data_IF_866291906587
#
_entry.id   IF_866291906587
#
_cell.length_a   1.000
_cell.length_b   1.000
_cell.length_c   1.000
_cell.angle_alpha   90.00
_cell.angle_beta   90.00
_cell.angle_gamma   90.00
#
_symmetry.space_group_name_H-M   'P 1'
#
loop_
_entity.id
_entity.type
_entity.pdbx_description
1 polymer ?
#
# COMPACT_ATOMS: atom_id res chain seq x y z
N UNK A 1 -3.08 19.38 8.93
CA UNK A 1 -2.47 20.15 7.97
C UNK A 1 -1.97 19.20 7.03
N UNK A 2 -0.96 18.13 7.33
CA UNK A 2 -0.27 17.38 6.45
C UNK A 2 -1.27 16.31 5.78
N UNK A 3 -2.14 15.51 6.57
CA UNK A 3 -2.84 14.91 6.46
C UNK A 3 -3.84 15.29 5.13
N UNK A 4 -3.82 16.64 5.26
CA UNK A 4 -5.34 17.13 4.21
C UNK A 4 -4.33 17.21 3.06
N UNK A 5 -3.13 17.93 2.89
CA UNK A 5 -1.88 17.69 1.62
C UNK A 5 -1.63 16.43 1.08
N UNK A 6 -1.44 15.70 1.65
CA UNK A 6 -1.23 14.11 1.27
C UNK A 6 -2.50 13.68 0.56
N UNK A 7 -3.82 14.21 0.74
CA UNK A 7 -5.10 13.65 0.23
C UNK A 7 -5.35 14.12 -1.23
N UNK A 8 -4.93 15.74 -0.63
CA UNK A 8 -4.47 16.67 -1.85
C UNK A 8 -3.87 16.08 -3.27
N UNK A 9 -2.65 16.07 -2.33
CA UNK A 9 -1.57 14.79 -3.47
C UNK A 9 -2.02 14.22 -4.29
N UNK A 10 -3.03 12.91 -3.57
CA UNK A 10 -3.09 11.42 -3.83
C UNK A 10 -4.17 11.87 -5.09
N UNK A 11 -4.96 12.79 -4.40
CA UNK A 11 -6.04 13.47 -5.56
C UNK A 11 -6.04 13.74 -6.77
N UNK A 12 -4.48 14.98 -6.72
CA UNK A 12 -3.86 15.64 -8.06
C UNK A 12 -3.20 14.36 -9.03
N UNK A 13 -2.73 13.08 -8.26
CA UNK A 13 -1.76 12.05 -8.81
C UNK A 13 -2.70 11.25 -9.53
N UNK A 14 -4.07 10.90 -8.58
CA UNK A 14 -4.84 9.97 -9.44
C UNK A 14 -5.57 11.31 -10.89
N UNK A 15 -5.82 12.29 -10.69
CA UNK A 15 -6.75 13.05 -11.83
C UNK A 15 -5.39 13.10 -13.23
N UNK A 16 -4.22 13.36 -12.56
CA UNK A 16 -3.10 13.00 -13.50
C UNK A 16 -2.80 11.88 -14.25
N UNK A 17 -2.85 10.90 -13.74
CA UNK A 17 -3.31 9.29 -14.14
C UNK A 17 -4.25 9.16 -15.30
N UNK A 18 -5.44 9.77 -14.39
CA UNK A 18 -6.73 9.62 -15.19
C UNK A 18 -6.10 10.44 -17.05
N UNK A 19 -6.01 11.79 -16.66
CA UNK A 19 -5.76 12.71 -17.81
C UNK A 19 -4.48 12.10 -18.82
N UNK A 20 -3.68 11.38 -18.56
CA UNK A 20 -2.61 11.16 -19.13
C UNK A 20 -2.50 9.72 -19.69
N UNK A 21 -3.87 8.91 -19.41
CA UNK A 21 -4.48 7.60 -19.93
C UNK A 21 -5.75 8.31 -21.26
N UNK A 22 -6.51 9.37 -20.61
CA UNK A 22 -7.69 9.68 -21.53
C UNK A 22 -6.35 10.27 -22.80
N UNK A 23 -5.45 11.56 -22.80
CA UNK A 23 -4.85 11.41 -23.66
C UNK A 23 -4.22 11.06 -24.62
N UNK A 24 -3.89 9.44 -24.53
CA UNK A 24 -3.35 8.65 -25.38
C UNK A 24 -4.78 7.33 -25.81
N UNK A 25 -5.88 7.62 -25.26
CA UNK A 25 -6.75 6.87 -25.61
C UNK A 25 -6.99 5.46 -24.71
N UNK A 26 -5.99 5.38 -23.41
CA UNK A 26 -5.87 4.24 -22.68
C UNK A 26 -7.14 4.62 -21.46
N UNK A 27 -7.31 3.34 -20.82
CA UNK A 27 -7.96 3.25 -19.58
C UNK A 27 -6.87 2.64 -18.48
N UNK A 28 -7.28 3.28 -17.72
CA UNK A 28 -6.36 3.08 -16.43
C UNK A 28 -6.51 1.45 -15.73
N UNK A 29 -7.75 1.21 -16.05
CA UNK A 29 -8.01 -0.24 -15.46
C UNK A 29 -7.21 -1.48 -16.48
N UNK A 30 -6.68 -0.90 -17.72
CA UNK A 30 -6.03 -2.21 -18.27
C UNK A 30 -4.54 -1.86 -18.58
N UNK A 31 -4.15 -1.28 -17.35
CA UNK A 31 -2.39 -0.60 -17.17
C UNK A 31 -1.83 -1.72 -16.00
N UNK A 32 -0.87 -2.35 -16.96
CA UNK A 32 -0.22 -3.69 -16.14
C UNK A 32 1.26 -2.98 -15.29
N UNK A 33 1.20 -4.10 -14.40
CA UNK A 33 2.09 -3.20 -13.56
C UNK A 33 3.84 -3.54 -13.75
N UNK A 34 3.41 -4.54 -14.51
CA UNK A 34 5.22 -5.21 -15.41
C UNK A 34 5.26 -4.50 -16.34
N UNK A 35 4.76 -4.07 -17.40
CA UNK A 35 4.49 -3.87 -18.85
C UNK A 35 4.23 -2.81 -18.82
N UNK A 36 3.41 -1.88 -18.04
CA UNK A 36 2.56 -0.95 -18.06
C UNK A 36 1.39 -0.90 -19.36
N UNK A 37 1.28 -0.02 -20.64
CA UNK A 37 0.47 -0.12 -21.91
C UNK A 37 1.70 0.01 -22.56
N UNK A 38 2.00 -1.56 -23.36
CA UNK A 38 2.82 -1.89 -24.20
C UNK A 38 4.43 -1.08 -24.14
N UNK A 39 4.43 -0.96 -22.70
CA UNK A 39 5.46 -0.68 -22.72
C UNK A 39 5.84 1.14 -22.24
N UNK A 40 4.58 1.84 -22.37
CA UNK A 40 4.46 3.30 -21.89
C UNK A 40 4.06 3.06 -20.26
N UNK A 41 4.16 4.12 -19.48
CA UNK A 41 4.00 4.12 -18.04
C UNK A 41 3.61 5.75 -17.66
N UNK A 42 2.22 5.85 -17.13
CA UNK A 42 3.10 7.53 -16.46
C UNK A 42 3.87 7.23 -15.51
N UNK A 43 4.42 8.17 -14.72
CA UNK A 43 5.47 8.37 -13.73
C UNK A 43 5.13 7.93 -12.09
N UNK A 44 5.62 6.79 -11.35
CA UNK A 44 5.02 6.98 -9.99
C UNK A 44 4.68 7.83 -9.48
N UNK A 45 3.81 7.77 -7.90
CA UNK A 45 3.24 8.80 -7.36
C UNK A 45 4.68 9.27 -6.54
N UNK A 46 6.09 8.77 -6.07
CA UNK A 46 7.28 9.75 -6.19
C UNK A 46 7.81 10.46 -7.05
N UNK A 47 7.84 10.29 -8.12
CA UNK A 47 8.24 10.76 -9.25
C UNK A 47 7.07 11.95 -9.73
N UNK A 48 5.62 11.50 -9.34
CA UNK A 48 4.92 12.99 -10.04
C UNK A 48 5.14 14.29 -8.56
N UNK A 49 5.13 13.60 -7.71
CA UNK A 49 5.60 14.68 -6.01
C UNK A 49 6.64 15.84 -6.54
N UNK A 50 8.11 14.43 -6.67
CA UNK A 50 9.58 15.48 -6.95
C UNK A 50 9.48 16.71 -8.45
N UNK A 51 8.53 16.05 -9.04
CA UNK A 51 9.04 16.46 -10.56
C UNK A 51 7.57 17.33 -10.93
N UNK A 52 6.21 16.48 -11.43
CA UNK A 52 5.14 17.21 -12.41
C UNK A 52 4.17 18.35 -11.41
N UNK A 53 4.00 17.94 -10.23
CA UNK A 53 4.14 18.56 -8.73
C UNK A 53 4.15 19.54 -8.24
N UNK A 54 5.58 19.81 -8.88
CA UNK A 54 6.62 20.96 -8.79
C UNK A 54 6.18 21.94 -10.23
N UNK A 55 5.09 21.28 -11.07
CA UNK A 55 5.62 22.27 -12.38
C UNK A 55 4.35 23.27 -12.47
N UNK A 56 3.99 24.07 -12.68
CA UNK A 56 2.86 25.45 -12.54
C UNK A 56 1.63 24.82 -13.16
N UNK A 57 2.43 24.57 -14.91
CA UNK A 57 1.72 24.29 -16.36
C UNK A 57 1.10 22.83 -16.21
N UNK A 58 1.79 21.99 -15.51
CA UNK A 58 0.70 20.74 -15.13
C UNK A 58 -0.38 20.80 -14.29
N UNK A 59 -0.06 21.02 -13.33
CA UNK A 59 -1.12 21.30 -12.17
C UNK A 59 -1.89 22.09 -12.53
N UNK A 60 -1.82 23.28 -13.71
CA UNK A 60 -3.39 23.77 -13.82
C UNK A 60 -3.82 23.06 -14.97
N UNK A 61 -3.25 22.39 -15.41
CA UNK A 61 -4.10 21.66 -16.41
C UNK A 61 -4.48 20.30 -15.55
N UNK A 62 -4.67 20.20 -14.59
CA UNK A 62 -4.61 18.85 -13.97
C UNK A 62 -6.01 19.16 -13.18
N UNK A 63 -5.51 20.38 -12.45
CA UNK A 63 -6.42 20.80 -11.00
C UNK A 63 -7.50 21.64 -11.49
N UNK A 64 -8.83 21.89 -10.94
CA UNK A 64 -9.89 22.32 -10.94
C UNK A 64 -9.37 23.84 -10.56
N UNK A 65 -10.27 25.10 -10.69
CA UNK A 65 -8.98 26.65 -10.50
C UNK A 65 -9.54 26.51 -9.66
N UNK A 66 -10.54 26.54 -8.48
CA UNK A 66 -10.37 26.20 -6.54
C UNK A 66 -8.80 25.30 -6.51
N UNK A 67 -8.69 24.08 -6.58
CA UNK A 67 -7.46 23.51 -6.32
C UNK A 67 -6.54 24.18 -7.01
N UNK A 68 -6.08 24.54 -7.89
CA UNK A 68 -5.11 25.24 -8.47
C UNK A 68 -4.65 26.41 -7.40
N UNK A 69 -5.92 27.05 -6.78
CA UNK A 69 -5.38 28.19 -6.07
C UNK A 69 -4.70 27.46 -4.69
N UNK A 70 -5.39 26.66 -4.44
CA UNK A 70 -4.95 26.15 -3.03
C UNK A 70 -3.56 25.31 -2.98
N UNK A 71 -3.27 24.71 -4.22
CA UNK A 71 -1.66 24.13 -4.24
C UNK A 71 -0.83 25.37 -4.77
N UNK A 72 -0.69 26.80 -5.01
CA UNK A 72 -0.67 27.69 -5.37
C UNK A 72 0.07 29.01 -3.50
N UNK A 73 -1.01 28.39 -2.92
CA UNK A 73 -1.13 28.42 -1.61
C UNK A 73 0.17 28.01 -0.63
N UNK A 74 -0.18 26.36 -0.99
CA UNK A 74 0.94 25.32 0.03
C UNK A 74 2.72 25.84 -0.88
N UNK A 75 2.70 26.58 -1.30
CA UNK A 75 4.10 26.75 -1.87
C UNK A 75 4.27 27.82 -1.79
N UNK A 76 3.37 28.54 -1.28
CA UNK A 76 3.80 30.40 -0.80
C UNK A 76 4.11 30.34 0.95
N UNK A 77 3.23 29.20 1.25
CA UNK A 77 3.54 28.91 2.95
C UNK A 77 4.53 28.27 2.63
N UNK A 78 6.10 28.35 3.62
CA UNK A 78 6.77 27.69 3.73
C UNK A 78 6.70 26.42 4.84
N UNK A 79 5.69 25.47 3.64
CA UNK A 79 5.31 24.31 4.75
C UNK A 79 6.33 22.94 4.44
N UNK A 80 6.77 22.73 5.21
CA UNK A 80 7.74 21.62 5.27
C UNK A 80 7.29 20.49 5.29
N UNK A 81 7.34 20.03 4.67
CA UNK A 81 6.90 18.15 4.59
C UNK A 81 8.20 17.49 4.37
N UNK A 82 8.28 16.88 5.78
CA UNK A 82 9.68 15.44 6.40
C UNK A 82 9.01 14.49 5.60
N UNK A 83 10.32 13.84 5.03
CA UNK A 83 10.07 12.01 4.84
C UNK A 83 9.98 11.47 5.93
N UNK A 84 9.40 10.76 6.15
CA UNK A 84 9.31 9.97 7.36
C UNK A 84 9.68 8.35 7.10
N UNK A 85 10.66 7.66 7.30
CA UNK A 85 10.94 6.10 7.08
C UNK A 85 9.98 5.25 8.47
N UNK A 86 9.07 4.73 8.22
CA UNK A 86 8.34 4.03 9.06
C UNK A 86 9.17 2.73 8.62
N UNK A 87 9.66 2.00 9.68
CA UNK A 87 9.87 0.48 9.51
C UNK A 87 8.29 -0.50 9.18
N UNK A 88 8.48 -1.26 8.30
CA UNK A 88 7.51 -2.19 8.09
C UNK A 88 8.20 -3.73 8.11
N UNK A 89 7.25 -4.54 8.33
CA UNK A 89 7.60 -5.85 8.04
C UNK A 89 6.50 -6.59 7.60
N UNK A 90 7.49 -7.36 5.85
CA UNK A 90 6.20 -8.57 5.38
C UNK A 90 6.35 -9.64 6.15
N UNK A 91 4.96 -10.27 6.37
CA UNK A 91 5.34 -11.83 6.94
C UNK A 91 4.35 -12.38 5.48
N UNK A 92 4.57 -13.85 5.18
CA UNK A 92 4.26 -14.69 4.31
C UNK A 92 4.18 -15.97 5.48
N UNK A 93 2.78 -15.92 5.39
CA UNK A 93 2.40 -17.51 6.10
C UNK A 93 1.70 -18.69 4.76
N UNK A 94 1.92 -19.83 5.39
CA UNK A 94 1.49 -21.07 4.60
C UNK A 94 0.74 -21.65 5.85
N UNK A 95 -0.92 -22.51 5.39
CA UNK A 95 -1.23 -22.97 6.18
C UNK A 95 -1.21 -24.78 6.08
N UNK A 96 -0.80 -25.33 7.27
CA UNK A 96 -0.34 -26.88 6.94
C UNK A 96 -1.85 -27.17 7.40
N UNK A 97 -2.97 -28.35 6.80
CA UNK A 97 -3.60 -28.88 6.92
C UNK A 97 -3.21 -29.82 7.85
N UNK A 98 -4.07 -29.99 8.95
CA UNK A 98 -3.27 -31.75 10.07
C UNK A 98 -4.89 -31.98 10.52
N UNK A 99 -5.13 -33.29 10.08
CA UNK A 99 -7.18 -33.97 10.38
C UNK A 99 -6.59 -34.14 11.88
N UNK A 100 -7.54 -33.47 13.14
CA UNK A 100 -8.38 -34.04 14.46
C UNK A 100 -9.20 -34.16 14.93
N UNK A 101 -9.29 -34.37 15.76
CA UNK A 101 -11.05 -34.07 16.71
C UNK A 101 -11.14 -32.78 17.46
N UNK A 102 -9.74 -31.95 17.97
CA UNK A 102 -9.87 -30.73 18.36
C UNK A 102 -8.63 -30.13 18.23
N UNK A 103 -8.96 -28.70 18.03
CA UNK A 103 -7.51 -27.86 18.05
C UNK A 103 -6.23 -27.91 18.66
N UNK A 104 -6.84 -29.08 20.40
CA UNK A 104 -5.60 -29.03 21.07
C UNK A 104 -5.09 -29.97 20.75
N UNK A 105 -5.41 -31.10 20.22
CA UNK A 105 -5.23 -32.45 19.48
C UNK A 105 -4.08 -32.15 17.95
N UNK A 106 -4.42 -31.16 17.09
CA UNK A 106 -4.35 -30.80 15.85
C UNK A 106 -2.82 -30.02 16.12
N UNK A 107 -2.76 -28.98 17.37
CA UNK A 107 -1.57 -28.66 17.96
C UNK A 107 -0.36 -29.36 18.18
N UNK A 108 -1.21 -30.44 19.32
CA UNK A 108 0.13 -31.25 19.50
C UNK A 108 0.60 -32.42 18.16
N UNK A 109 0.06 -32.86 17.51
CA UNK A 109 0.35 -33.82 16.22
C UNK A 109 1.36 -32.19 15.26
N UNK A 110 0.65 -31.36 15.26
CA UNK A 110 1.77 -30.64 14.50
C UNK A 110 3.07 -30.27 15.71
N UNK A 111 3.33 -30.85 16.54
CA UNK A 111 4.65 -30.23 17.67
C UNK A 111 5.38 -31.35 17.06
N UNK A 112 4.85 -32.23 17.11
CA UNK A 112 5.47 -34.01 17.17
C UNK A 112 5.98 -34.06 15.62
N UNK A 113 5.25 -33.42 14.76
CA UNK A 113 5.52 -33.87 13.08
C UNK A 113 6.20 -32.74 12.41
N UNK A 114 6.11 -31.64 12.67
CA UNK A 114 6.53 -30.43 12.26
C UNK A 114 7.69 -30.35 11.42
N UNK A 115 8.82 -31.57 11.88
CA UNK A 115 9.97 -31.74 11.38
C UNK A 115 10.24 -32.73 9.96
N UNK A 116 8.97 -33.27 10.22
CA UNK A 116 8.39 -34.16 9.10
C UNK A 116 7.74 -33.90 8.05
N UNK A 117 6.73 -32.88 8.49
CA UNK A 117 5.75 -32.25 7.30
C UNK A 117 6.44 -31.41 6.44
N UNK A 118 6.02 -31.73 5.12
CA UNK A 118 6.81 -30.40 3.80
C UNK A 118 6.09 -28.93 4.42
N UNK A 119 7.02 -28.00 4.05
CA UNK A 119 6.26 -26.62 3.79
C UNK A 119 5.69 -26.30 2.92
N UNK A 120 4.63 -26.21 3.37
CA UNK A 120 3.21 -25.78 2.08
C UNK A 120 4.08 -24.26 1.13
N UNK A 121 4.01 -25.16 -0.44
CA UNK A 121 4.10 -24.08 -1.16
C UNK A 121 3.13 -23.03 -1.26
N UNK A 122 2.12 -23.03 -0.86
CA UNK A 122 1.13 -21.91 -1.27
C UNK A 122 0.97 -20.66 -0.46
N UNK A 123 2.12 -19.61 -0.56
CA UNK A 123 1.99 -18.69 0.97
C UNK A 123 0.85 -17.57 0.54
N UNK A 124 0.12 -17.10 1.62
CA UNK A 124 -0.30 -16.27 1.43
C UNK A 124 0.23 -14.65 2.42
N UNK A 125 0.18 -13.98 1.57
CA UNK A 125 0.62 -12.72 1.85
C UNK A 125 -0.07 -12.00 3.34
N UNK A 126 0.34 -10.95 4.31
CA UNK A 126 -0.44 -10.59 4.85
C UNK A 126 0.03 -8.76 4.29
N UNK A 127 -1.28 -8.23 4.18
CA UNK A 127 -1.55 -7.01 3.25
C UNK A 127 -1.40 -5.89 4.17
N UNK A 128 -1.61 -5.79 5.14
CA UNK A 128 -2.21 -4.66 6.52
C UNK A 128 -0.38 -5.04 7.49
N UNK A 129 0.03 -3.45 7.64
CA UNK A 129 0.49 -3.25 8.57
C UNK A 129 0.63 -4.05 9.90
N UNK A 130 1.38 -5.01 9.97
CA UNK A 130 1.86 -5.65 11.18
C UNK A 130 2.67 -4.87 12.16
N UNK A 131 2.32 -3.85 13.24
CA UNK A 131 2.76 -3.72 13.83
C UNK A 131 3.72 -5.10 14.52
N UNK A 132 4.25 -5.29 15.07
CA UNK A 132 5.02 -6.51 15.32
C UNK A 132 4.50 -6.98 16.31
N UNK A 133 3.32 -8.02 16.55
CA UNK A 133 3.48 -8.35 18.41
C UNK A 133 5.02 -9.42 18.14
N UNK A 134 5.80 -9.29 18.77
CA UNK A 134 6.35 -9.94 19.39
C UNK A 134 5.66 -10.54 20.44
N UNK A 135 5.31 -11.59 20.51
CA UNK A 135 5.15 -12.53 21.81
C UNK A 135 6.29 -12.49 22.60
N UNK A 136 5.91 -11.66 23.91
CA UNK A 136 6.54 -11.62 24.99
C UNK A 136 6.68 -13.09 25.53
N UNK A 137 7.69 -13.87 26.17
CA UNK A 137 6.93 -15.32 26.88
C UNK A 137 6.03 -15.69 27.49
N UNK A 138 4.90 -14.71 27.24
CA UNK A 138 3.88 -14.76 28.17
C UNK A 138 2.41 -14.36 27.67
N UNK A 139 1.30 -15.30 27.68
CA UNK A 139 0.33 -15.02 27.29
C UNK A 139 -0.47 -13.84 27.41
N UNK A 140 -0.86 -13.09 27.07
CA UNK A 140 -2.30 -12.41 27.33
C UNK A 140 -3.20 -11.99 26.41
N UNK A 141 -4.12 -13.01 26.09
CA UNK A 141 -5.25 -13.13 25.68
C UNK A 141 -6.42 -12.17 24.81
N UNK A 142 -5.79 -10.75 24.91
CA UNK A 142 -6.51 -9.65 25.11
C UNK A 142 -5.42 -8.98 23.81
N UNK A 143 -6.03 -9.15 22.36
CA UNK A 143 -6.06 -8.32 21.15
C UNK A 143 -6.62 -8.39 20.21
N UNK A 144 -7.65 -7.94 19.48
CA UNK A 144 -8.54 -7.48 18.82
C UNK A 144 -8.34 -7.75 17.59
N UNK A 145 -9.38 -8.89 17.17
CA UNK A 145 -9.78 -9.36 15.59
C UNK A 145 -9.93 -8.31 15.12
N UNK A 146 -9.42 -8.06 13.89
CA UNK A 146 -9.91 -7.39 12.79
C UNK A 146 -9.83 -8.18 11.20
N UNK A 147 -10.96 -9.29 11.00
CA UNK A 147 -10.58 -9.25 9.54
C UNK A 147 -11.28 -8.63 8.78
N UNK A 148 -10.94 -8.46 7.75
CA UNK A 148 -11.39 -7.68 6.81
C UNK A 148 -11.46 -8.64 5.69
N UNK A 149 -12.68 -9.41 5.19
CA UNK A 149 -12.91 -9.73 3.91
C UNK A 149 -12.45 -9.84 2.58
#
# INVERSE_FOLDING_TARGET
MAKLVYRFLESAYKQYIEDWCAARGYKVEDWDSSNGFNGESFVSFAEFCDNEFKEGEVMQSVLSTEDFKFWESLFKEDIKINTYAIPTTWEVYADVEIEATSIEEAVEIFKETKDNIPLPTNSNEIDDIIVNFRLPDEYDLNLIRVITK
#
